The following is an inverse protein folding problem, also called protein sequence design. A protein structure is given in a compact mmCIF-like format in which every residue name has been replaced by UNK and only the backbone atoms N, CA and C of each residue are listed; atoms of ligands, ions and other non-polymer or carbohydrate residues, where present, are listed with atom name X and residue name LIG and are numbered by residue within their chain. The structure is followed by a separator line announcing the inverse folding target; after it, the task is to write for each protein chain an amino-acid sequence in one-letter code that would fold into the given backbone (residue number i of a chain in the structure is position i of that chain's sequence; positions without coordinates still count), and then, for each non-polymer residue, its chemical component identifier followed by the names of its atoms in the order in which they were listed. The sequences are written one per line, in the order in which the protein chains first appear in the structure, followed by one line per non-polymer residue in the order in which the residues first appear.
data_IF_287594773927
#
_entry.id   IF_287594773927
#
_cell.length_a   1.000
_cell.length_b   1.000
_cell.length_c   1.000
_cell.angle_alpha   90.00
_cell.angle_beta   90.00
_cell.angle_gamma   90.00
#
_symmetry.space_group_name_H-M   'P 1'
#
loop_
_entity.id
_entity.type
_entity.pdbx_description
1 polymer ?
#
# COMPACT_ATOMS: atom_id res chain seq x y z
N UNK A 1 -4.33 6.32 -17.79
CA UNK A 1 -4.17 5.24 -16.46
C UNK A 1 -3.10 4.89 -16.85
N UNK A 2 -2.44 4.52 -15.75
CA UNK A 2 -1.02 3.62 -15.59
C UNK A 2 -0.41 3.09 -16.90
N UNK A 3 -0.92 2.33 -17.81
CA UNK A 3 -0.14 2.24 -18.90
C UNK A 3 -0.16 2.92 -20.09
N UNK A 4 -0.97 4.14 -19.83
CA UNK A 4 -0.84 5.30 -20.68
C UNK A 4 0.29 5.87 -20.95
N UNK A 5 0.65 6.17 -19.40
CA UNK A 5 2.00 6.82 -19.01
C UNK A 5 3.16 5.56 -19.64
N UNK A 6 2.95 5.44 -20.52
CA UNK A 6 4.35 3.61 -20.29
C UNK A 6 4.82 2.96 -18.92
N UNK A 7 3.76 3.31 -17.97
CA UNK A 7 4.18 2.28 -16.35
C UNK A 7 3.67 1.09 -16.63
N UNK A 8 4.21 -0.20 -16.45
CA UNK A 8 3.74 -1.66 -16.11
C UNK A 8 2.53 -1.72 -15.00
N UNK A 9 1.95 -2.08 -14.62
CA UNK A 9 0.80 -2.19 -14.03
C UNK A 9 0.13 -3.45 -14.23
N UNK A 10 0.96 -4.17 -12.66
CA UNK A 10 0.56 -5.64 -11.90
C UNK A 10 -0.55 -6.32 -11.33
N UNK A 11 -1.57 -6.61 -11.59
CA UNK A 11 -3.01 -6.74 -10.53
C UNK A 11 -2.97 -7.89 -9.70
N UNK A 12 -2.82 -7.28 -8.25
CA UNK A 12 -2.85 -7.53 -6.83
C UNK A 12 -4.00 -8.79 -6.61
N UNK A 13 -5.01 -8.65 -7.44
CA UNK A 13 -6.43 -9.00 -6.53
C UNK A 13 -6.94 -8.05 -5.91
N UNK A 14 -7.90 -8.56 -4.83
CA UNK A 14 -8.93 -7.94 -4.41
C UNK A 14 -9.95 -6.79 -4.95
N UNK A 15 -10.87 -6.50 -4.28
CA UNK A 15 -12.35 -5.48 -4.33
C UNK A 15 -11.62 -3.79 -3.76
N UNK A 16 -10.87 -3.05 -4.13
CA UNK A 16 -10.89 -1.86 -3.52
C UNK A 16 -11.93 -1.11 -2.88
N UNK A 17 -13.78 -1.48 -2.94
CA UNK A 17 -14.42 -1.39 -2.39
C UNK A 17 -14.59 -2.37 -0.98
N UNK A 18 -14.47 -3.30 -1.26
CA UNK A 18 -14.49 -4.38 0.63
C UNK A 18 -13.48 -3.99 0.89
N UNK A 19 -12.11 -3.80 0.43
CA UNK A 19 -11.00 -3.59 1.24
C UNK A 19 -11.31 -1.22 1.45
N UNK A 20 -11.89 -0.83 1.73
CA UNK A 20 -12.09 0.23 1.78
C UNK A 20 -12.84 0.17 2.86
N UNK A 21 -14.59 -0.94 2.85
CA UNK A 21 -15.09 -1.23 3.39
C UNK A 21 -14.62 -1.67 5.22
N UNK A 22 -13.71 -2.45 4.78
CA UNK A 22 -13.11 -3.27 6.05
C UNK A 22 -12.00 -2.07 6.65
N UNK A 23 -11.09 -1.27 6.17
CA UNK A 23 -10.42 -0.10 6.68
C UNK A 23 -10.78 1.01 7.30
N UNK A 24 -12.04 1.47 6.82
CA UNK A 24 -13.52 2.33 7.84
C UNK A 24 -13.53 1.55 9.13
N UNK A 25 -14.38 0.64 8.78
CA UNK A 25 -14.63 -0.54 9.91
C UNK A 25 -13.66 -0.53 11.33
N UNK A 26 -12.20 -0.97 10.89
CA UNK A 26 -11.23 -1.50 11.65
C UNK A 26 -10.47 -0.65 11.68
N UNK A 27 -10.49 0.69 12.54
CA UNK A 27 -9.27 1.65 12.45
C UNK A 27 -8.38 1.10 13.25
N UNK A 28 -7.34 0.83 12.60
CA UNK A 28 -6.07 0.17 13.06
C UNK A 28 -5.66 -1.01 12.46
N UNK A 29 -4.47 -1.24 12.59
CA UNK A 29 -3.82 -2.94 11.78
C UNK A 29 -4.42 -4.00 12.85
N UNK A 30 -4.19 -3.76 14.38
CA UNK A 30 -4.80 -5.17 14.88
C UNK A 30 -6.41 -5.57 15.07
N UNK A 31 -6.72 -5.92 14.70
CA UNK A 31 -8.52 -6.20 14.62
C UNK A 31 -9.01 -6.59 15.79
N UNK A 32 -9.85 -5.78 16.33
CA UNK A 32 -10.69 -5.66 17.66
C UNK A 32 -11.07 -6.46 17.60
N UNK A 33 -11.90 -6.89 19.05
CA UNK A 33 -12.09 -8.20 19.87
C UNK A 33 -13.53 -8.43 19.10
N UNK A 34 -14.03 -6.74 18.57
CA UNK A 34 -15.67 -6.59 18.06
C UNK A 34 -15.61 -7.36 16.45
N UNK A 35 -14.16 -7.52 15.90
CA UNK A 35 -13.94 -8.24 14.56
C UNK A 35 -14.53 -9.99 15.01
N UNK A 36 -13.90 -10.67 16.00
CA UNK A 36 -14.15 -12.00 16.25
C UNK A 36 -15.02 -12.39 16.39
N UNK A 37 -16.52 -11.87 16.75
CA UNK A 37 -17.74 -11.87 17.24
C UNK A 37 -18.91 -11.77 15.46
N UNK A 38 -18.02 -11.19 14.61
CA UNK A 38 -18.97 -10.90 13.54
C UNK A 38 -18.97 -12.11 12.51
N UNK A 39 -18.33 -12.75 12.95
CA UNK A 39 -17.89 -14.35 11.66
C UNK A 39 -17.44 -13.80 10.25
N UNK A 40 -16.85 -12.19 10.09
CA UNK A 40 -16.35 -12.32 8.58
C UNK A 40 -14.96 -12.52 8.91
N UNK A 41 -14.39 -12.53 9.68
CA UNK A 41 -12.58 -12.66 9.57
C UNK A 41 -12.33 -13.85 8.25
N UNK A 42 -12.81 -14.80 8.12
CA UNK A 42 -12.05 -15.49 7.50
C UNK A 42 -12.27 -15.22 5.81
N UNK A 43 -13.03 -14.46 5.30
CA UNK A 43 -13.49 -13.66 4.42
C UNK A 43 -12.42 -12.68 3.86
N UNK A 44 -11.82 -11.77 5.08
CA UNK A 44 -11.57 -10.79 5.02
C UNK A 44 -10.02 -11.27 5.45
N UNK A 45 -9.43 -11.90 5.85
CA UNK A 45 -8.12 -12.99 6.33
C UNK A 45 -7.65 -13.16 4.67
N UNK A 46 -8.77 -14.30 4.11
CA UNK A 46 -8.59 -14.69 2.16
C UNK A 46 -8.59 -13.34 1.50
N UNK A 47 -9.12 -12.01 2.06
CA UNK A 47 -9.01 -11.39 0.48
C UNK A 47 -7.65 -10.19 1.11
N UNK A 48 -6.98 -10.21 2.40
CA UNK A 48 -6.03 -9.20 2.82
C UNK A 48 -4.95 -10.65 1.94
N UNK A 49 -4.62 -11.70 2.35
CA UNK A 49 -3.87 -13.14 1.76
C UNK A 49 -3.42 -12.99 0.69
N UNK A 50 -4.72 -13.11 -0.31
CA UNK A 50 -4.45 -12.92 -1.93
C UNK A 50 -3.96 -11.46 -2.27
N UNK A 51 -4.38 -10.20 -1.70
CA UNK A 51 -3.37 -8.82 -2.03
C UNK A 51 -2.22 -8.84 -1.61
N UNK A 52 -1.56 -9.65 -0.35
CA UNK A 52 0.14 -9.79 -0.18
C UNK A 52 0.59 -10.81 -0.82
N UNK A 53 -0.36 -11.88 -1.25
CA UNK A 53 0.66 -12.44 -2.50
C UNK A 53 0.77 -11.96 -3.59
N UNK A 54 -0.45 -11.46 -4.10
CA UNK A 54 -0.72 -10.71 -5.19
C UNK A 54 0.67 -8.89 -5.19
N UNK A 55 1.19 -8.45 -4.07
CA UNK A 55 1.91 -7.58 -3.70
C UNK A 55 3.11 -8.36 -3.79
N UNK A 56 3.22 -9.41 -3.15
CA UNK A 56 4.60 -10.56 -3.13
C UNK A 56 5.00 -10.65 -4.86
N UNK A 57 4.19 -11.58 -5.32
CA UNK A 57 4.06 -11.63 -7.15
C UNK A 57 4.48 -10.69 -7.75
N UNK A 58 3.79 -9.41 -7.28
CA UNK A 58 4.35 -8.88 -8.48
C UNK A 58 5.50 -7.91 -8.49
N UNK A 59 6.55 -8.27 -7.76
CA UNK A 59 7.95 -8.04 -7.55
C UNK A 59 8.91 -8.82 -8.52
N UNK A 60 8.36 -9.84 -9.33
CA UNK A 60 9.24 -10.90 -10.03
C UNK A 60 8.28 -12.26 -11.07
N UNK A 61 6.75 -12.07 -10.77
CA UNK A 61 5.74 -12.68 -11.44
C UNK A 61 5.47 -12.49 -13.02
N UNK A 62 5.68 -12.87 -14.08
CA UNK A 62 5.20 -12.32 -15.65
C UNK A 62 3.76 -12.10 -15.31
N UNK A 63 3.72 -10.99 -15.69
CA UNK A 63 1.96 -10.13 -16.00
C UNK A 63 1.39 -10.68 -17.10
N UNK A 64 -0.17 -11.55 -17.08
CA UNK A 64 -1.05 -12.30 -18.13
C UNK A 64 -1.80 -11.01 -18.72
N UNK A 65 -1.02 -9.92 -18.86
CA UNK A 65 -1.31 -9.24 -20.34
C UNK A 65 -0.84 -9.15 -21.98
N UNK A 66 -1.45 -9.13 -22.89
CA UNK A 66 -0.89 -9.17 -24.10
C UNK A 66 0.13 -8.37 -24.49
N UNK A 67 1.27 -9.37 -24.19
CA UNK A 67 2.45 -8.12 -24.89
C UNK A 67 2.88 -8.22 -23.63
N UNK A 68 3.18 -8.75 -22.18
CA UNK A 68 3.68 -8.81 -20.98
C UNK A 68 4.48 -9.75 -20.69
N UNK A 69 4.18 -11.10 -21.52
CA UNK A 69 5.16 -11.93 -20.79
C UNK A 69 6.78 -12.06 -20.33
N UNK A 70 7.28 -11.07 -20.63
CA UNK A 70 8.35 -11.16 -20.37
C UNK A 70 8.31 -10.72 -19.06
N UNK A 71 9.18 -11.42 -17.83
CA UNK A 71 9.78 -11.37 -16.55
C UNK A 71 9.38 -10.00 -16.13
N UNK A 72 9.07 -10.14 -15.07
CA UNK A 72 9.48 -8.84 -13.92
C UNK A 72 10.76 -9.17 -12.96
N UNK A 73 11.78 -8.26 -12.57
CA UNK A 73 12.35 -8.19 -11.59
C UNK A 73 12.92 -7.21 -10.82
N UNK A 74 11.88 -7.15 -9.49
CA UNK A 74 12.24 -5.66 -8.74
C UNK A 74 13.73 -5.73 -8.37
N UNK A 75 14.32 -4.54 -8.66
CA UNK A 75 15.60 -3.93 -8.07
C UNK A 75 15.45 -3.41 -6.52
N UNK A 76 14.43 -2.62 -6.76
CA UNK A 76 14.01 -1.60 -5.60
C UNK A 76 12.10 -1.61 -5.38
N UNK A 77 11.97 -1.32 -4.16
CA UNK A 77 10.63 -0.80 -3.80
C UNK A 77 10.40 0.66 -3.46
N UNK A 78 9.77 1.02 -4.06
CA UNK A 78 8.99 2.62 -4.19
C UNK A 78 7.98 2.82 -3.35
N UNK A 79 7.85 2.73 -2.18
CA UNK A 79 6.44 3.00 -1.43
C UNK A 79 5.96 4.04 -0.37
N UNK A 80 4.94 4.09 -0.04
CA UNK A 80 4.35 5.71 0.64
C UNK A 80 4.42 4.56 2.30
N UNK A 81 5.12 5.10 3.53
CA UNK A 81 5.37 4.51 4.98
C UNK A 81 3.81 3.77 5.39
N UNK A 82 2.54 3.94 4.72
CA UNK A 82 1.16 3.69 5.25
C UNK A 82 1.01 2.55 4.44
N UNK A 83 1.79 2.14 3.53
CA UNK A 83 1.28 0.60 2.86
C UNK A 83 1.53 -0.52 3.15
N UNK A 84 0.79 -1.20 2.77
CA UNK A 84 1.03 -2.75 4.08
C UNK A 84 1.76 -3.63 2.27
N UNK A 85 2.33 -4.93 3.12
CA UNK A 85 3.20 -5.70 2.15
C UNK A 85 4.85 -5.56 1.89
N UNK A 86 4.89 -4.00 1.57
CA UNK A 86 5.65 -3.43 1.18
C UNK A 86 7.06 -3.58 1.75
N UNK A 87 7.29 -3.66 3.13
CA UNK A 87 8.50 -3.79 4.30
C UNK A 87 8.43 -5.53 4.09
N UNK A 88 7.40 -6.25 3.94
CA UNK A 88 7.69 -7.47 3.87
C UNK A 88 8.35 -8.28 2.53
N UNK A 89 8.17 -7.67 1.71
CA UNK A 89 8.56 -7.63 0.06
C UNK A 89 10.12 -7.25 -0.15
N UNK A 90 10.49 -6.69 0.53
CA UNK A 90 11.64 -6.09 0.50
C UNK A 90 12.78 -6.84 1.26
N UNK A 91 12.52 -7.24 2.30
CA UNK A 91 12.99 -8.00 3.12
C UNK A 91 13.39 -9.51 2.60
N UNK A 92 11.94 -10.27 2.44
CA UNK A 92 12.44 -11.23 1.72
C UNK A 92 12.95 -11.23 0.05
N UNK A 93 12.98 -10.32 -0.27
CA UNK A 93 13.90 -10.31 -2.20
C UNK A 93 15.02 -9.48 -1.38
N UNK A 94 15.17 -9.05 -0.18
CA UNK A 94 16.65 -8.50 -0.32
C UNK A 94 17.08 -7.63 -0.58
N UNK A 95 16.17 -6.62 -1.56
CA UNK A 95 16.19 -5.14 -2.41
C UNK A 95 15.86 -4.36 -1.39
N UNK A 96 16.05 -3.05 -2.10
CA UNK A 96 16.13 -1.73 -1.14
C UNK A 96 15.04 -1.55 -1.42
N UNK A 97 13.95 -1.09 -0.26
CA UNK A 97 12.87 -0.11 0.20
C UNK A 97 13.21 1.44 0.28
N UNK A 98 12.66 2.14 -0.12
CA UNK A 98 12.59 3.67 -0.61
C UNK A 98 10.98 3.94 0.05
N UNK A 99 10.97 4.85 1.48
CA UNK A 99 9.36 5.69 1.62
C UNK A 99 9.48 7.07 0.49
N UNK A 100 8.64 6.63 -0.07
CA UNK A 100 7.87 7.90 -1.30
C UNK A 100 6.68 8.75 0.02
N UNK A 101 7.32 10.21 1.04
CA UNK A 101 6.56 10.86 0.77
C UNK A 101 5.48 11.91 0.16
N UNK A 102 4.42 11.75 0.04
CA UNK A 102 3.34 12.33 -0.89
C UNK A 102 3.17 13.68 -0.26
N UNK A 103 3.80 14.87 -0.07
CA UNK A 103 3.14 16.43 0.08
C UNK A 103 1.66 16.62 -1.28
N UNK A 104 0.84 16.84 -0.49
CA UNK A 104 -0.28 17.25 -1.07
C UNK A 104 -0.08 19.19 -1.16
N UNK A 105 0.56 19.56 -2.13
CA UNK A 105 0.81 21.12 -1.95
C UNK A 105 -0.55 21.98 -2.22
N UNK A 106 -0.98 22.12 -0.96
CA UNK A 106 -2.52 22.99 -0.65
C UNK A 106 -2.23 24.15 -1.39
N UNK A 107 -2.10 24.33 -2.74
CA UNK A 107 -2.06 25.78 -2.85
C UNK A 107 -3.46 26.41 -2.48
N UNK A 108 -3.24 26.92 -0.98
CA UNK A 108 -3.50 28.24 -0.44
C UNK A 108 -2.54 29.28 0.17
N UNK A 109 -2.91 30.42 -0.51
CA UNK A 109 -1.67 31.82 0.21
C UNK A 109 -1.22 31.82 1.21
N UNK A 110 0.25 32.19 1.14
CA UNK A 110 0.97 32.38 1.93
C UNK A 110 0.27 33.59 3.47
N UNK A 111 0.18 32.77 4.45
CA UNK A 111 -0.27 33.37 5.63
C UNK A 111 1.16 33.37 6.15
N UNK A 112 2.33 33.82 6.65
CA UNK A 112 3.38 34.10 7.96
C UNK A 112 2.13 33.75 8.91
N UNK A 113 2.50 32.68 10.32
CA UNK A 113 2.71 32.98 11.81
C UNK A 113 3.29 32.65 11.88
N UNK A 114 5.21 33.27 12.09
CA UNK A 114 5.60 33.87 13.07
C UNK A 114 5.85 32.60 14.29
N UNK A 115 7.20 31.76 14.24
CA UNK A 115 7.86 31.35 15.82
C UNK A 115 7.91 31.91 16.89
N UNK A 116 6.76 31.68 18.19
CA UNK A 116 6.78 32.22 19.25
C UNK A 116 6.81 30.71 20.13
N UNK A 117 7.11 30.30 20.72
CA UNK A 117 6.81 29.74 21.94
C UNK A 117 7.84 29.27 23.01
N UNK A 118 9.01 30.24 23.47
CA UNK A 118 9.46 29.50 24.38
C UNK A 118 9.07 28.94 26.02
N UNK A 119 9.51 27.99 26.45
CA UNK A 119 9.75 27.42 27.39
C UNK A 119 9.68 25.81 28.22
N UNK A 120 11.07 25.11 28.08
CA UNK A 120 11.36 25.33 29.69
C UNK A 120 10.41 24.67 30.62
N UNK A 121 10.78 23.43 31.42
CA UNK A 121 10.41 22.75 32.32
C UNK A 121 9.36 21.56 32.56
#
# INVERSE_FOLDING_TARGET
MVKDAGLRFYNIGGDPHELMSYMVRNPGLIPGIESLTNGDIGKKQKMVGEILEGCFASCFAPDYGPGEDTGFAAYAILSNPSTFAHIHCAEALGIPLLFVFHYAVVSHSFVSASASQHQTE
#
